data_IF_457628654813
#
_entry.id   IF_457628654813
#
_cell.length_a   1.000
_cell.length_b   1.000
_cell.length_c   1.000
_cell.angle_alpha   90.00
_cell.angle_beta   90.00
_cell.angle_gamma   90.00
#
_symmetry.space_group_name_H-M   'P 1'
#
loop_
_entity.id
_entity.type
_entity.pdbx_description
1 polymer ?
#
# COMPACT_ATOMS: atom_id res chain seq x y z
N UNK A 1 13.78 25.33 -11.37
CA UNK A 1 14.24 24.27 -11.08
C UNK A 1 13.84 23.01 -10.17
N UNK A 2 13.84 21.97 -10.67
CA UNK A 2 14.67 20.94 -11.50
C UNK A 2 13.95 19.58 -12.03
N UNK A 3 14.11 19.36 -13.35
CA UNK A 3 12.35 18.44 -13.89
C UNK A 3 13.30 16.79 -13.45
N UNK A 4 14.01 16.39 -13.18
CA UNK A 4 15.28 15.32 -13.02
C UNK A 4 15.47 14.55 -12.39
N UNK A 5 14.63 14.91 -11.16
CA UNK A 5 15.11 13.85 -9.52
C UNK A 5 13.52 12.79 -9.63
N UNK A 6 12.69 13.18 -10.14
CA UNK A 6 11.27 12.23 -9.36
C UNK A 6 11.37 10.85 -10.67
N UNK A 7 12.14 10.60 -11.51
CA UNK A 7 11.97 9.41 -12.12
C UNK A 7 12.27 8.17 -11.11
N UNK A 8 13.18 8.59 -10.12
CA UNK A 8 13.98 7.66 -9.01
C UNK A 8 13.29 7.35 -8.16
N UNK A 9 12.45 8.31 -7.34
CA UNK A 9 12.09 8.61 -5.94
C UNK A 9 10.72 8.26 -6.02
N UNK A 10 10.15 7.70 -7.13
CA UNK A 10 8.98 7.22 -6.75
C UNK A 10 8.84 5.70 -6.83
N UNK A 11 8.44 5.11 -5.57
CA UNK A 11 7.53 3.74 -6.16
C UNK A 11 6.27 3.93 -6.87
N UNK A 12 6.35 4.24 -8.40
CA UNK A 12 5.00 4.33 -9.11
C UNK A 12 5.23 3.54 -10.12
N UNK A 13 4.71 2.60 -10.32
CA UNK A 13 3.60 2.18 -11.60
C UNK A 13 3.82 2.87 -12.49
N UNK A 14 3.43 4.23 -12.21
CA UNK A 14 3.53 5.38 -13.45
C UNK A 14 4.99 5.51 -14.44
N UNK A 15 6.08 5.02 -14.37
CA UNK A 15 6.93 5.17 -15.15
C UNK A 15 7.02 4.78 -16.85
N UNK A 16 6.09 3.80 -16.72
CA UNK A 16 5.80 3.03 -17.95
C UNK A 16 4.58 3.63 -19.03
N UNK A 17 3.62 3.93 -18.75
CA UNK A 17 2.76 4.70 -19.00
C UNK A 17 2.12 6.33 -19.04
N UNK A 18 1.73 6.51 -20.38
CA UNK A 18 1.70 8.15 -20.23
C UNK A 18 0.07 8.59 -19.47
N UNK A 19 -0.63 9.01 -19.13
CA UNK A 19 -1.24 9.36 -18.11
C UNK A 19 -2.27 10.84 -18.67
N UNK A 20 -2.93 11.06 -19.35
CA UNK A 20 -3.41 12.48 -20.10
C UNK A 20 -3.75 13.53 -19.05
N UNK A 21 -4.30 12.92 -17.42
CA UNK A 21 -4.57 13.67 -16.11
C UNK A 21 -3.83 12.90 -15.23
N UNK A 22 -2.89 13.33 -14.15
CA UNK A 22 -2.25 12.78 -13.12
C UNK A 22 -2.53 13.85 -11.89
N UNK A 23 -2.97 13.40 -10.97
CA UNK A 23 -3.55 13.58 -9.37
C UNK A 23 -2.59 13.50 -8.63
N UNK A 24 -1.36 14.36 -7.74
CA UNK A 24 -0.65 13.83 -6.89
C UNK A 24 -1.06 14.17 -5.20
N UNK A 25 -1.36 12.93 -4.51
CA UNK A 25 -1.63 13.10 -3.12
C UNK A 25 -0.86 12.10 -2.57
N UNK A 26 -0.24 12.89 -0.81
CA UNK A 26 0.19 12.27 -0.03
C UNK A 26 -0.30 11.69 1.18
N UNK A 27 -1.44 11.98 1.73
CA UNK A 27 -1.97 11.69 2.87
C UNK A 27 -3.21 10.89 2.68
N UNK A 28 -3.75 9.70 2.89
CA UNK A 28 -4.49 8.57 2.94
C UNK A 28 -6.01 9.62 2.85
N UNK A 29 -6.35 10.66 3.53
CA UNK A 29 -7.51 10.91 3.69
C UNK A 29 -7.95 11.82 2.32
N UNK A 30 -6.97 12.18 1.79
CA UNK A 30 -7.19 13.10 0.34
C UNK A 30 -7.57 12.00 -0.74
N UNK A 31 -6.71 10.83 -0.56
CA UNK A 31 -7.17 9.72 -1.33
C UNK A 31 -8.14 9.06 -1.53
N UNK A 32 -8.88 8.83 0.11
CA UNK A 32 -9.78 8.05 -0.10
C UNK A 32 -10.90 9.05 -0.29
N UNK A 33 -11.03 10.37 0.05
CA UNK A 33 -11.94 11.21 -0.49
C UNK A 33 -12.45 11.54 -2.06
N UNK A 34 -10.87 11.94 -2.83
CA UNK A 34 -10.81 11.75 -3.84
C UNK A 34 -11.36 10.23 -4.71
N UNK A 35 -11.00 8.83 -4.11
CA UNK A 35 -11.74 8.06 -4.77
C UNK A 35 -13.28 7.96 -5.07
N UNK A 36 -13.81 8.54 -3.32
CA UNK A 36 -15.67 8.87 -2.99
C UNK A 36 -15.99 9.69 -4.32
N UNK A 37 -15.16 10.85 -4.52
CA UNK A 37 -16.10 11.81 -4.91
C UNK A 37 -15.90 11.74 -6.95
N UNK A 38 -14.69 10.58 -6.92
CA UNK A 38 -14.86 10.15 -8.52
C UNK A 38 -15.32 8.73 -8.86
N UNK A 39 -16.03 8.25 -7.93
CA UNK A 39 -16.50 6.77 -8.13
C UNK A 39 -14.95 5.95 -8.16
N UNK A 40 -14.00 6.13 -7.79
CA UNK A 40 -12.62 5.81 -8.48
C UNK A 40 -12.44 4.57 -7.79
N UNK A 41 -11.11 3.88 -8.05
CA UNK A 41 -10.59 3.00 -7.54
C UNK A 41 -9.01 2.87 -7.20
N UNK A 42 -7.84 2.06 -6.41
CA UNK A 42 -6.36 2.28 -5.74
C UNK A 42 -6.08 0.65 -6.23
N UNK A 43 -5.01 1.05 -6.57
CA UNK A 43 -4.36 -0.68 -6.11
C UNK A 43 -4.02 -0.53 -4.56
N UNK A 44 -4.20 -1.64 -3.99
CA UNK A 44 -3.44 -1.06 -2.57
C UNK A 44 -3.03 -2.69 -2.13
N UNK A 45 -2.67 -3.03 -0.98
CA UNK A 45 -1.95 -4.50 -0.45
C UNK A 45 -3.54 -5.06 0.05
N UNK A 46 -4.72 -4.75 -0.09
CA UNK A 46 -6.01 -5.18 0.62
C UNK A 46 -5.77 -4.96 1.92
N UNK A 47 -5.41 -4.74 2.77
CA UNK A 47 -5.30 -4.12 4.17
C UNK A 47 -6.26 -2.60 4.44
N UNK A 48 -7.12 -3.12 4.28
CA UNK A 48 -8.22 -2.44 5.33
C UNK A 48 -8.71 -2.75 6.70
N UNK A 49 -8.95 -1.69 7.53
CA UNK A 49 -9.80 -1.48 8.85
C UNK A 49 -10.94 -1.25 8.48
N UNK A 50 -11.94 -1.98 8.34
CA UNK A 50 -13.61 -1.70 7.78
C UNK A 50 -14.13 -0.94 8.89
N UNK A 51 -13.72 -1.01 10.32
CA UNK A 51 -13.44 -0.21 11.48
C UNK A 51 -13.45 0.97 11.68
N UNK A 52 -12.65 1.95 10.86
CA UNK A 52 -12.16 2.55 10.72
C UNK A 52 -12.83 3.57 9.16
N UNK A 53 -12.68 2.58 8.78
CA UNK A 53 -13.14 3.35 6.83
C UNK A 53 -14.52 3.06 6.34
N UNK A 54 -15.39 2.69 7.56
CA UNK A 54 -17.09 2.23 7.14
C UNK A 54 -17.28 1.81 6.23
N UNK A 55 -18.54 1.78 5.41
CA UNK A 55 -18.62 0.14 4.35
C UNK A 55 -18.59 1.02 3.13
N UNK A 56 -17.97 2.63 2.88
CA UNK A 56 -17.70 3.24 1.93
C UNK A 56 -16.42 2.92 0.74
N UNK A 57 -15.94 1.75 1.11
CA UNK A 57 -14.58 0.83 -0.04
C UNK A 57 -14.59 -0.90 0.69
N UNK A 58 -14.56 -1.25 -0.41
CA UNK A 58 -14.35 -2.50 -0.46
C UNK A 58 -12.53 -2.54 -0.96
N UNK A 59 -11.92 -4.23 -0.20
CA UNK A 59 -11.04 -4.58 -0.46
C UNK A 59 -11.67 -5.68 -1.62
N UNK A 60 -11.34 -5.71 -2.87
CA UNK A 60 -11.62 -6.75 -4.10
C UNK A 60 -10.47 -7.94 -4.12
N UNK A 61 -9.70 -8.57 -4.49
CA UNK A 61 -8.82 -9.77 -4.97
C UNK A 61 -8.65 -9.32 -6.12
N UNK A 62 -6.77 -8.70 -6.13
CA UNK A 62 -6.61 -8.40 -7.74
C UNK A 62 -6.78 -9.94 -8.33
N UNK A 63 -7.16 -10.09 -9.62
CA UNK A 63 -6.64 -11.50 -10.45
C UNK A 63 -5.72 -11.14 -11.77
N UNK A 64 -5.23 -12.11 -11.34
CA UNK A 64 -3.66 -11.70 -12.41
C UNK A 64 -4.64 -11.76 -13.69
N UNK A 65 -3.86 -11.63 -14.63
CA UNK A 65 -3.89 -11.78 -15.96
C UNK A 65 -2.65 -12.69 -16.36
N UNK A 66 -2.20 -13.33 -17.74
CA UNK A 66 -1.11 -14.00 -18.21
C UNK A 66 -0.14 -13.09 -19.02
N UNK A 67 -0.95 -11.66 -19.13
CA UNK A 67 0.20 -10.61 -19.57
C UNK A 67 0.38 -9.82 -18.51
N UNK A 68 -0.13 -9.79 -16.99
CA UNK A 68 0.61 -9.03 -16.35
C UNK A 68 0.56 -9.80 -14.87
N UNK A 69 1.53 -10.47 -14.54
CA UNK A 69 1.79 -11.48 -13.47
C UNK A 69 2.37 -10.59 -11.98
N UNK A 70 2.31 -9.45 -12.21
CA UNK A 70 3.16 -8.66 -11.06
C UNK A 70 1.90 -8.25 -10.22
N UNK A 71 1.08 -9.24 -9.30
CA UNK A 71 0.09 -8.76 -8.54
C UNK A 71 0.33 -9.32 -7.00
N UNK A 72 1.71 -9.49 -6.75
CA UNK A 72 2.07 -9.65 -5.48
C UNK A 72 2.76 -8.36 -4.74
N UNK A 73 2.36 -8.09 -4.08
CA UNK A 73 2.82 -6.76 -2.74
C UNK A 73 3.63 -6.98 -1.83
N UNK A 74 4.63 -7.49 -1.51
CA UNK A 74 5.35 -7.68 0.02
C UNK A 74 5.56 -6.49 1.33
N UNK A 75 4.83 -7.14 2.10
CA UNK A 75 4.99 -6.46 3.26
C UNK A 75 6.05 -6.69 4.57
N UNK A 76 6.71 -5.63 4.58
CA UNK A 76 7.82 -6.19 5.83
C UNK A 76 8.40 -4.99 6.37
N UNK A 77 8.78 -4.99 7.52
CA UNK A 77 9.58 -3.87 8.32
C UNK A 77 10.90 -3.77 8.13
N UNK A 78 11.69 -2.71 8.86
CA UNK A 78 13.20 -2.65 8.09
C UNK A 78 13.52 -2.15 9.92
N UNK A 79 14.73 -3.05 10.11
CA UNK A 79 15.43 -3.17 11.04
C UNK A 79 16.91 -2.34 10.94
N UNK A 80 17.50 -1.69 12.07
CA UNK A 80 19.05 -1.59 12.22
C UNK A 80 19.69 -3.06 11.56
N UNK A 81 20.57 -3.00 10.96
CA UNK A 81 21.35 -3.87 10.81
C UNK A 81 22.20 -4.32 12.36
N UNK A 82 22.37 -5.65 12.49
CA UNK A 82 23.11 -6.37 13.69
C UNK A 82 22.19 -5.83 14.94
N UNK A 83 20.84 -5.35 14.79
CA UNK A 83 20.12 -5.09 16.08
C UNK A 83 18.75 -5.97 16.09
N UNK A 84 18.31 -6.71 17.18
CA UNK A 84 17.41 -7.08 17.56
C UNK A 84 15.75 -6.06 18.00
N UNK A 85 14.73 -6.25 16.93
CA UNK A 85 13.53 -5.01 17.98
C UNK A 85 13.54 -5.36 19.60
N UNK A 86 13.48 -4.79 20.33
CA UNK A 86 13.33 -4.84 21.75
C UNK A 86 12.11 -5.69 22.34
N UNK A 87 12.05 -5.23 23.15
CA UNK A 87 10.84 -6.21 23.76
C UNK A 87 9.64 -5.97 23.46
N UNK A 88 9.26 -4.67 22.98
CA UNK A 88 7.90 -3.54 22.62
C UNK A 88 8.04 -3.79 21.15
N UNK A 89 9.47 -3.90 20.44
CA UNK A 89 9.10 -3.92 18.69
C UNK A 89 8.59 -5.57 19.22
N UNK A 90 8.83 -6.85 19.63
CA UNK A 90 8.76 -8.22 19.60
C UNK A 90 6.93 -8.52 19.81
N UNK A 91 6.85 -7.79 20.70
CA UNK A 91 4.74 -7.71 20.82
C UNK A 91 4.41 -6.59 20.17
N UNK A 92 4.70 -6.17 19.21
CA UNK A 92 4.29 -5.46 18.43
C UNK A 92 4.01 -6.01 17.07
N UNK A 93 5.19 -6.36 16.52
CA UNK A 93 4.90 -7.52 15.76
C UNK A 93 3.88 -8.86 15.52
N UNK A 94 4.26 -9.04 16.86
CA UNK A 94 3.49 -10.44 17.45
C UNK A 94 1.95 -10.07 17.01
N UNK A 95 1.26 -8.76 17.33
CA UNK A 95 0.17 -8.37 17.21
C UNK A 95 -0.22 -8.08 16.34
N UNK A 96 0.98 -7.31 15.05
CA UNK A 96 0.26 -7.26 13.57
C UNK A 96 0.13 -8.91 13.17
N UNK A 97 0.81 -9.66 13.40
CA UNK A 97 1.14 -11.13 12.88
C UNK A 97 -0.57 -11.50 13.41
N UNK A 98 -0.92 -11.39 14.27
CA UNK A 98 -1.79 -11.97 14.86
C UNK A 98 -3.20 -11.59 14.35
N UNK A 99 -2.94 -9.69 14.16
CA UNK A 99 -4.43 -9.24 13.71
C UNK A 99 -4.19 -9.23 12.19
N UNK A 100 -3.13 -9.86 11.52
CA UNK A 100 -3.33 -10.60 9.74
C UNK A 100 -3.25 -11.92 9.83
N UNK A 101 -3.99 -12.30 10.65
CA UNK A 101 -3.59 -14.03 10.45
C UNK A 101 -2.65 -14.77 10.31
N UNK A 102 -1.36 -14.36 10.12
CA UNK A 102 -0.36 -14.99 10.04
C UNK A 102 0.01 -15.63 11.09
N UNK A 103 -0.21 -16.86 11.20
CA UNK A 103 0.52 -18.26 11.98
C UNK A 103 1.89 -18.43 11.70
N UNK A 104 2.90 -18.01 12.45
CA UNK A 104 3.67 -18.85 12.20
C UNK A 104 4.25 -20.29 12.42
N UNK A 105 4.14 -21.23 11.62
CA UNK A 105 4.29 -22.74 11.21
C UNK A 105 5.84 -22.95 12.06
#
# INVERSE_FOLDING_TARGET
QGDNSSFYLAEEILSTNEYPRIIRANDRATMLNLMVGLNGYTLCSGIICEELNGNEFAAVPFRDDEENHNSIMEIGYVVRKNTMPGKMGKLYIKALKKYLGIINS
#
